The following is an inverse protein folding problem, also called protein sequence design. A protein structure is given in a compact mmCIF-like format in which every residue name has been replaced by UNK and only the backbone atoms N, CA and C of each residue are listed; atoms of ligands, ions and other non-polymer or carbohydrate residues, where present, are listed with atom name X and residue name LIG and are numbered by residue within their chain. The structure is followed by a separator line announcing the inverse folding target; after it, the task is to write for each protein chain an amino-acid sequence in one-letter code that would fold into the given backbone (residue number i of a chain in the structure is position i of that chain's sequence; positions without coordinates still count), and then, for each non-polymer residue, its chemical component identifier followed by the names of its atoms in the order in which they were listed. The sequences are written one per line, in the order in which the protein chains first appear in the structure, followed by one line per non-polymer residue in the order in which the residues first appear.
data_IF_437917588908
#
_entry.id   IF_437917588908
#
_cell.length_a   1.000
_cell.length_b   1.000
_cell.length_c   1.000
_cell.angle_alpha   90.00
_cell.angle_beta   90.00
_cell.angle_gamma   90.00
#
_symmetry.space_group_name_H-M   'P 1'
#
loop_
_entity.id
_entity.type
_entity.pdbx_description
1 polymer ?
#
# COMPACT_ATOMS: atom_id res chain seq x y z
N UNK A 1 1.80 14.77 55.23
CA UNK A 1 2.78 15.55 53.64
C UNK A 1 1.68 14.41 52.86
N UNK A 2 0.88 15.12 52.36
CA UNK A 2 -0.43 13.93 51.55
C UNK A 2 -0.54 14.90 49.86
N UNK A 3 0.55 13.80 49.46
CA UNK A 3 0.54 14.18 47.92
C UNK A 3 -1.02 13.74 47.14
N UNK A 4 -1.87 14.66 46.36
CA UNK A 4 -2.67 14.49 46.06
C UNK A 4 -2.74 14.38 44.19
N UNK A 5 -2.76 13.50 43.81
CA UNK A 5 -2.66 12.95 42.46
C UNK A 5 -4.35 13.64 42.38
N UNK A 6 -4.71 14.82 41.05
CA UNK A 6 -5.64 14.94 40.19
C UNK A 6 -5.56 13.92 38.55
N UNK A 7 -6.94 13.21 38.55
CA UNK A 7 -7.23 12.76 37.13
C UNK A 7 -8.52 13.50 36.39
N UNK A 8 -9.02 13.42 35.49
CA UNK A 8 -8.87 14.18 34.57
C UNK A 8 -9.85 15.10 34.27
N UNK A 9 -10.05 15.94 33.23
CA UNK A 9 -11.33 16.87 32.68
C UNK A 9 -10.75 17.21 31.32
N UNK A 10 -11.90 16.39 30.81
CA UNK A 10 -12.52 16.63 29.22
C UNK A 10 -12.23 17.49 28.21
N UNK A 11 -12.51 16.32 27.22
CA UNK A 11 -12.25 17.02 25.34
C UNK A 11 -13.48 17.30 25.09
N UNK A 12 -13.73 18.76 25.02
CA UNK A 12 -14.94 18.78 24.01
C UNK A 12 -14.92 18.87 22.36
N UNK A 13 -15.86 18.65 21.65
CA UNK A 13 -15.82 18.48 19.82
C UNK A 13 -16.53 19.48 19.36
N UNK A 14 -16.04 19.85 18.76
CA UNK A 14 -16.43 21.20 17.46
C UNK A 14 -17.09 19.99 16.15
N UNK A 15 -18.27 20.20 15.64
CA UNK A 15 -18.55 19.40 14.53
C UNK A 15 -19.09 20.15 13.55
N UNK A 16 -18.66 19.93 12.20
CA UNK A 16 -19.41 19.86 10.86
C UNK A 16 -20.23 21.54 10.77
N UNK A 17 -19.89 22.05 9.48
CA UNK A 17 -20.45 22.21 8.40
C UNK A 17 -20.16 22.71 7.14
N UNK A 18 -20.64 21.73 5.62
CA UNK A 18 -20.24 22.04 4.70
C UNK A 18 -20.62 23.50 3.96
N UNK A 19 -20.38 24.10 2.86
CA UNK A 19 -20.75 24.93 2.00
C UNK A 19 -20.11 25.48 0.90
N UNK A 20 -20.59 24.67 -0.31
CA UNK A 20 -20.22 25.35 -1.73
C UNK A 20 -20.35 26.45 -2.02
N UNK A 21 -19.03 27.71 -2.88
CA UNK A 21 -19.30 28.13 -3.53
C UNK A 21 -18.30 28.48 -4.01
N UNK A 22 -18.15 28.55 -5.95
CA UNK A 22 -17.36 29.39 -6.75
C UNK A 22 -17.06 30.24 -6.45
N UNK A 23 -15.51 30.93 -6.79
CA UNK A 23 -15.39 31.84 -7.70
C UNK A 23 -14.04 32.54 -6.98
N UNK A 24 -13.09 32.82 -8.10
CA UNK A 24 -11.93 33.64 -8.34
C UNK A 24 -12.31 35.50 -8.05
N UNK A 25 -11.59 36.14 -8.40
CA UNK A 25 -9.90 36.49 -7.58
C UNK A 25 -9.95 37.44 -6.55
N UNK A 26 -8.98 37.77 -6.12
CA UNK A 26 -7.86 38.80 -5.64
C UNK A 26 -8.23 39.71 -4.39
N UNK A 27 -6.63 40.33 -3.96
CA UNK A 27 -6.22 40.99 -2.93
C UNK A 27 -7.37 41.06 -1.54
N UNK A 28 -6.27 40.99 -0.73
CA UNK A 28 -7.06 41.03 0.79
C UNK A 28 -5.61 42.24 1.79
N UNK A 29 -6.37 43.32 1.65
CA UNK A 29 -5.71 44.13 2.37
C UNK A 29 -6.28 44.49 3.97
N UNK A 30 -5.05 43.83 4.81
CA UNK A 30 -5.52 44.04 5.73
C UNK A 30 -4.76 45.58 6.81
N UNK A 31 -6.00 46.30 7.04
CA UNK A 31 -5.66 47.78 7.53
C UNK A 31 -5.67 47.41 9.09
N UNK A 32 -4.52 47.85 9.83
CA UNK A 32 -5.06 48.03 11.17
C UNK A 32 -4.37 49.39 11.31
N UNK A 33 -5.92 50.36 12.05
CA UNK A 33 -5.55 51.56 11.87
C UNK A 33 -5.03 52.07 13.84
N UNK A 34 -3.49 52.15 13.55
CA UNK A 34 -3.13 53.14 14.42
C UNK A 34 -1.90 54.34 13.68
N UNK A 35 -2.24 55.27 14.38
CA UNK A 35 -1.24 56.59 14.48
C UNK A 35 0.05 57.10 13.10
N UNK A 36 -0.12 58.10 12.46
CA UNK A 36 0.92 59.17 12.55
C UNK A 36 2.08 58.98 11.93
N UNK A 37 2.68 58.29 11.03
CA UNK A 37 3.74 58.21 9.70
C UNK A 37 4.03 57.59 8.91
N UNK A 38 3.31 58.04 7.34
CA UNK A 38 3.46 57.13 6.32
C UNK A 38 4.38 57.00 5.89
N UNK A 39 4.99 55.79 6.59
CA UNK A 39 6.06 55.03 5.87
C UNK A 39 5.44 54.12 4.86
N UNK A 40 5.59 54.50 3.84
CA UNK A 40 5.19 53.65 2.75
C UNK A 40 5.85 52.36 2.22
N UNK A 41 6.37 51.37 3.30
CA UNK A 41 6.95 49.82 3.31
C UNK A 41 6.54 49.41 1.89
N UNK A 42 6.95 49.99 0.42
CA UNK A 42 6.63 49.26 -0.83
C UNK A 42 7.55 47.83 -0.62
N UNK A 43 7.00 46.42 -0.05
CA UNK A 43 7.72 45.08 -0.41
C UNK A 43 8.06 45.14 -2.19
N UNK A 44 9.33 45.48 -2.58
CA UNK A 44 9.31 44.56 -3.94
C UNK A 44 9.50 43.25 -3.54
N UNK A 45 8.76 42.84 -4.50
CA UNK A 45 9.08 41.32 -4.31
C UNK A 45 10.08 41.29 -5.44
N UNK A 46 11.46 41.01 -5.44
CA UNK A 46 12.55 40.78 -6.44
C UNK A 46 11.75 39.83 -7.34
N UNK A 47 12.01 39.89 -8.84
CA UNK A 47 11.51 38.80 -9.69
C UNK A 47 12.53 37.85 -9.75
N UNK A 48 13.40 38.03 -8.87
CA UNK A 48 14.37 36.81 -8.70
C UNK A 48 14.76 36.25 -7.61
N UNK A 49 13.50 35.99 -6.78
CA UNK A 49 14.34 35.12 -5.77
C UNK A 49 14.01 33.46 -6.38
N UNK A 50 15.11 33.47 -6.49
CA UNK A 50 15.28 31.44 -6.65
C UNK A 50 14.72 30.85 -5.92
N UNK A 51 13.24 29.95 -6.64
CA UNK A 51 12.27 29.38 -5.68
C UNK A 51 13.34 28.90 -4.47
N UNK A 52 12.61 28.28 -3.33
CA UNK A 52 13.88 27.41 -2.51
C UNK A 52 13.84 26.08 -3.00
N UNK A 53 14.79 25.49 -2.91
CA UNK A 53 15.39 24.11 -3.26
C UNK A 53 14.14 23.40 -2.83
N UNK A 54 13.73 22.58 -3.75
CA UNK A 54 13.00 21.26 -3.44
C UNK A 54 13.62 20.69 -1.78
N UNK A 55 12.52 20.58 -0.63
CA UNK A 55 13.11 20.08 0.72
C UNK A 55 14.35 18.54 0.38
N UNK A 56 13.65 17.93 -0.65
CA UNK A 56 14.92 17.20 -1.01
C UNK A 56 15.36 16.86 -2.41
N UNK A 57 17.18 16.23 -2.22
CA UNK A 57 17.44 16.39 -3.47
C UNK A 57 16.49 14.50 -3.87
N UNK A 58 16.06 14.99 -4.79
CA UNK A 58 15.50 13.56 -5.98
C UNK A 58 14.40 13.16 -6.01
N UNK A 59 13.81 13.58 -6.81
CA UNK A 59 12.35 12.61 -7.41
C UNK A 59 13.31 11.43 -8.17
N UNK A 60 12.76 10.33 -7.00
CA UNK A 60 12.98 9.10 -7.65
C UNK A 60 12.85 8.79 -8.55
N UNK A 61 13.39 9.41 -10.31
CA UNK A 61 13.29 8.69 -11.93
C UNK A 61 13.71 7.60 -11.75
N UNK A 62 12.90 6.73 -12.01
CA UNK A 62 13.24 4.73 -12.19
C UNK A 62 14.27 5.00 -13.87
N UNK A 63 15.67 4.48 -13.71
CA UNK A 63 16.30 4.38 -15.42
C UNK A 63 15.45 3.23 -15.85
N UNK A 64 15.35 3.85 -17.20
CA UNK A 64 14.72 2.92 -18.48
C UNK A 64 14.50 1.25 -18.03
N UNK A 65 16.48 1.29 -17.46
CA UNK A 65 16.52 -0.11 -17.47
C UNK A 65 16.41 -0.84 -16.59
N UNK A 66 15.58 -0.36 -15.27
CA UNK A 66 15.22 -1.05 -14.12
C UNK A 66 14.13 -2.40 -14.34
N UNK A 67 13.36 -1.95 -15.61
CA UNK A 67 11.97 -2.82 -15.04
C UNK A 67 11.88 -3.88 -15.74
N UNK A 68 11.91 -5.07 -15.13
CA UNK A 68 11.61 -6.57 -15.69
C UNK A 68 10.71 -6.13 -16.68
N UNK A 69 10.61 -6.00 -18.14
CA UNK A 69 9.54 -5.88 -19.53
C UNK A 69 8.69 -7.54 -19.43
N UNK A 70 7.74 -7.28 -19.67
CA UNK A 70 6.78 -8.83 -19.54
C UNK A 70 6.51 -8.92 -20.71
N UNK A 71 6.46 -9.67 -21.77
CA UNK A 71 5.88 -9.96 -23.48
C UNK A 71 4.58 -10.37 -23.16
N UNK A 72 3.96 -10.99 -21.92
CA UNK A 72 2.56 -11.07 -21.93
C UNK A 72 1.98 -11.10 -20.84
N UNK A 73 0.95 -11.43 -19.80
CA UNK A 73 0.72 -11.00 -18.64
C UNK A 73 1.44 -11.49 -17.47
N UNK A 74 1.32 -10.32 -17.07
CA UNK A 74 2.18 -10.08 -15.51
C UNK A 74 1.70 -11.52 -14.34
N UNK A 75 2.37 -12.42 -13.78
CA UNK A 75 1.89 -13.51 -12.90
C UNK A 75 2.28 -12.69 -11.82
N UNK A 76 0.83 -12.46 -10.67
CA UNK A 76 1.01 -11.66 -9.71
C UNK A 76 0.14 -12.20 -8.16
N UNK A 77 0.71 -12.76 -7.32
CA UNK A 77 0.17 -13.19 -6.01
C UNK A 77 -0.32 -12.04 -5.19
N UNK A 78 -1.63 -12.14 -4.96
CA UNK A 78 -2.52 -11.25 -4.04
C UNK A 78 -2.61 -11.83 -3.05
N UNK A 79 -1.89 -10.56 -1.73
CA UNK A 79 -2.29 -11.34 -0.43
C UNK A 79 -2.77 -10.51 0.43
N UNK A 80 -4.05 -10.79 1.32
CA UNK A 80 -5.00 -9.88 1.54
C UNK A 80 -6.46 -9.59 0.50
N UNK A 81 -6.62 -10.81 -0.38
CA UNK A 81 -6.78 -10.17 -1.34
C UNK A 81 -8.55 -9.49 -1.07
N UNK A 82 -9.15 -10.02 -0.13
CA UNK A 82 -10.55 -9.70 0.52
C UNK A 82 -10.20 -8.41 1.17
N UNK A 83 -9.41 -7.46 1.66
CA UNK A 83 -8.86 -6.10 2.12
C UNK A 83 -8.82 -5.10 1.10
N UNK A 84 -8.98 -3.93 1.59
CA UNK A 84 -9.11 -2.87 0.93
C UNK A 84 -8.13 -2.78 -0.28
N UNK A 85 -6.86 -3.17 -0.21
CA UNK A 85 -5.74 -3.12 -1.24
C UNK A 85 -5.63 -4.33 -2.18
N UNK A 86 -6.23 -5.60 -2.00
CA UNK A 86 -6.85 -6.44 -2.38
C UNK A 86 -7.72 -6.16 -3.27
N UNK A 87 -8.75 -5.85 -2.91
CA UNK A 87 -9.66 -5.68 -4.18
C UNK A 87 -9.65 -4.54 -4.61
N UNK A 88 -9.17 -3.66 -4.40
CA UNK A 88 -8.53 -2.60 -5.51
C UNK A 88 -7.34 -2.70 -6.57
N UNK A 89 -6.69 -3.90 -5.77
CA UNK A 89 -5.49 -4.40 -6.96
C UNK A 89 -6.09 -5.25 -8.04
N UNK A 90 -7.64 -6.37 -7.61
CA UNK A 90 -7.79 -6.98 -8.58
C UNK A 90 -8.98 -6.29 -8.96
N UNK A 91 -9.40 -4.81 -8.59
CA UNK A 91 -10.30 -4.38 -9.25
C UNK A 91 -9.69 -3.85 -10.88
N UNK A 92 -7.97 -3.36 -10.41
CA UNK A 92 -7.27 -2.80 -11.47
C UNK A 92 -6.96 -4.28 -12.50
N UNK A 93 -6.98 -5.86 -12.03
CA UNK A 93 -6.51 -6.41 -12.85
C UNK A 93 -7.35 -7.08 -13.71
N UNK A 94 -8.79 -6.46 -13.30
CA UNK A 94 -10.28 -7.09 -13.93
C UNK A 94 -9.91 -5.81 -15.13
N UNK A 95 -9.88 -4.64 -14.77
CA UNK A 95 -9.61 -3.64 -16.17
C UNK A 95 -8.74 -4.11 -17.02
N UNK A 96 -7.52 -4.26 -16.84
CA UNK A 96 -6.41 -4.63 -17.21
C UNK A 96 -6.05 -6.58 -17.44
N UNK A 97 -7.02 -7.31 -17.97
CA UNK A 97 -6.60 -8.58 -18.11
C UNK A 97 -5.62 -9.10 -18.86
N UNK A 98 -5.63 -8.48 -20.32
CA UNK A 98 -4.38 -8.57 -21.01
C UNK A 98 -2.60 -8.22 -20.46
N UNK A 99 -2.91 -7.52 -18.71
CA UNK A 99 -1.26 -7.42 -18.38
C UNK A 99 -0.84 -7.96 -17.25
N UNK A 100 -2.34 -8.50 -16.84
CA UNK A 100 -1.59 -9.16 -15.64
C UNK A 100 -2.48 -10.87 -15.22
N UNK A 101 -2.01 -11.10 -14.81
CA UNK A 101 -2.47 -12.64 -14.42
C UNK A 101 -2.30 -12.78 -12.60
N UNK A 102 -3.38 -13.41 -12.20
CA UNK A 102 -3.47 -13.76 -10.44
C UNK A 102 -3.34 -15.09 -10.79
N UNK A 103 -2.10 -14.90 -10.29
CA UNK A 103 -1.76 -16.74 -10.18
C UNK A 103 -2.02 -17.06 -8.56
N UNK A 104 -2.23 -16.52 -7.31
CA UNK A 104 -2.36 -16.88 -6.17
C UNK A 104 -3.30 -15.71 -5.36
N UNK A 105 -3.98 -16.32 -4.42
CA UNK A 105 -4.62 -15.55 -3.21
C UNK A 105 -4.60 -16.01 -2.54
N UNK A 106 -4.36 -14.65 -0.97
CA UNK A 106 -4.62 -15.50 0.25
C UNK A 106 -5.26 -14.67 1.13
N UNK A 107 -6.54 -15.05 1.32
CA UNK A 107 -7.64 -13.98 2.55
C UNK A 107 -7.75 -14.70 4.01
N UNK A 108 -8.22 -13.86 4.29
CA UNK A 108 -8.38 -14.19 6.05
C UNK A 108 -9.76 -14.60 6.42
N UNK A 109 -10.89 -14.71 6.39
CA UNK A 109 -12.14 -15.05 7.06
C UNK A 109 -13.75 -14.78 5.57
N UNK A 110 -12.85 -13.58 4.79
CA UNK A 110 -13.86 -13.42 4.30
C UNK A 110 -14.93 -14.12 2.84
N UNK A 111 -15.02 -15.38 3.12
CA UNK A 111 -15.70 -16.23 2.06
C UNK A 111 -16.12 -16.25 1.09
N UNK A 112 -17.87 -15.54 0.82
CA UNK A 112 -18.21 -14.88 0.67
C UNK A 112 -17.51 -14.22 -1.00
N UNK A 113 -16.79 -13.24 -0.45
CA UNK A 113 -16.01 -12.66 -1.79
C UNK A 113 -14.73 -12.94 -1.87
N UNK A 114 -14.20 -13.95 -1.09
CA UNK A 114 -13.30 -14.71 -1.92
C UNK A 114 -13.69 -16.13 -2.77
N UNK A 115 -14.75 -16.51 -2.90
CA UNK A 115 -15.42 -17.34 -3.56
C UNK A 115 -15.70 -16.33 -4.67
N UNK A 116 -16.47 -15.49 -4.96
CA UNK A 116 -16.33 -14.75 -6.12
C UNK A 116 -14.80 -14.09 -6.68
N UNK A 117 -14.14 -14.14 -6.22
CA UNK A 117 -13.07 -13.75 -6.49
C UNK A 117 -12.15 -14.96 -7.25
N UNK A 118 -12.34 -16.09 -6.27
CA UNK A 118 -12.01 -17.18 -7.41
C UNK A 118 -12.48 -17.64 -9.02
N UNK A 119 -14.17 -17.48 -8.63
CA UNK A 119 -14.68 -18.03 -9.95
C UNK A 119 -14.12 -17.01 -11.12
N UNK A 120 -14.06 -15.24 -10.64
CA UNK A 120 -13.51 -14.30 -11.62
C UNK A 120 -12.17 -14.46 -12.32
N UNK A 121 -10.65 -14.71 -10.97
CA UNK A 121 -9.53 -15.12 -11.72
C UNK A 121 -9.02 -15.68 -11.83
N UNK A 122 -9.90 -17.11 -11.01
CA UNK A 122 -9.14 -18.44 -11.32
C UNK A 122 -8.26 -19.05 -11.09
N UNK A 123 -7.37 -18.46 -9.81
CA UNK A 123 -6.19 -18.72 -9.11
C UNK A 123 -5.97 -20.22 -9.32
N UNK A 124 -4.70 -20.35 -9.06
CA UNK A 124 -3.65 -21.87 -9.42
C UNK A 124 -4.05 -22.19 -7.86
N UNK A 125 -3.55 -21.05 -6.48
CA UNK A 125 -3.76 -22.02 -5.18
C UNK A 125 -4.16 -20.21 -4.62
N UNK A 126 -4.82 -20.91 -3.38
CA UNK A 126 -5.64 -20.11 -2.82
C UNK A 126 -5.20 -20.66 -1.20
N UNK A 127 -4.74 -19.61 -0.32
CA UNK A 127 -4.14 -19.59 0.98
C UNK A 127 -6.11 -18.91 1.77
N UNK A 128 -6.25 -19.72 2.89
CA UNK A 128 -7.01 -19.41 3.50
C UNK A 128 -6.67 -19.34 5.20
N UNK A 129 -6.40 -18.18 5.99
CA UNK A 129 -6.10 -18.49 6.95
C UNK A 129 -6.42 -18.87 8.08
N UNK A 130 -8.14 -18.48 7.77
CA UNK A 130 -8.87 -19.54 9.09
C UNK A 130 -8.88 -20.54 8.51
N UNK A 131 -8.59 -21.75 9.29
CA UNK A 131 -9.16 -23.06 8.77
C UNK A 131 -10.15 -23.53 9.24
N UNK A 132 -11.24 -22.84 10.27
CA UNK A 132 -12.49 -23.31 10.51
C UNK A 132 -13.30 -22.63 9.27
N UNK A 133 -13.27 -22.31 8.45
CA UNK A 133 -13.84 -21.74 7.15
C UNK A 133 -13.48 -22.21 5.56
N UNK A 134 -12.47 -23.50 5.49
CA UNK A 134 -12.48 -23.96 5.07
C UNK A 134 -13.34 -24.90 4.11
N UNK A 135 -14.36 -25.70 4.91
CA UNK A 135 -15.21 -26.38 4.78
C UNK A 135 -16.64 -25.46 3.65
N UNK A 136 -16.80 -24.69 4.62
CA UNK A 136 -17.51 -23.48 3.81
C UNK A 136 -17.13 -22.57 2.26
N UNK A 137 -15.80 -22.50 2.08
CA UNK A 137 -15.56 -22.42 1.00
C UNK A 137 -15.45 -23.21 -0.31
N UNK A 138 -15.01 -24.56 0.49
CA UNK A 138 -15.39 -25.74 -0.59
C UNK A 138 -16.50 -25.91 -0.84
N UNK A 139 -17.74 -25.86 0.05
CA UNK A 139 -18.87 -26.02 -0.64
C UNK A 139 -19.58 -24.75 -1.60
N UNK A 140 -19.16 -23.12 -1.12
CA UNK A 140 -19.30 -22.21 -2.37
C UNK A 140 -18.81 -22.40 -3.39
N UNK A 141 -17.36 -23.00 -3.42
CA UNK A 141 -16.99 -23.44 -4.71
C UNK A 141 -17.21 -24.81 -5.35
N UNK A 142 -18.33 -25.85 -4.82
CA UNK A 142 -18.64 -27.24 -5.26
C UNK A 142 -19.12 -27.03 -6.96
N UNK A 143 -19.61 -25.69 -7.46
CA UNK A 143 -20.52 -25.34 -8.52
C UNK A 143 -19.22 -24.89 -10.12
N UNK A 144 -18.27 -24.59 -9.46
CA UNK A 144 -17.44 -24.47 -10.25
C UNK A 144 -16.05 -25.07 -11.17
N UNK A 145 -16.15 -24.56 -12.18
CA UNK A 145 -15.40 -25.44 -13.14
C UNK A 145 -13.87 -25.71 -12.55
N UNK A 146 -13.25 -24.60 -12.30
CA UNK A 146 -11.94 -24.33 -11.70
C UNK A 146 -12.14 -24.25 -9.95
N UNK A 147 -10.76 -25.58 -9.94
CA UNK A 147 -11.23 -25.78 -8.43
C UNK A 147 -9.96 -25.20 -8.16
N UNK A 148 -9.11 -24.47 -7.36
CA UNK A 148 -7.93 -24.09 -7.06
C UNK A 148 -7.20 -25.05 -5.58
N UNK A 149 -5.96 -25.36 -6.18
CA UNK A 149 -5.30 -25.93 -4.56
C UNK A 149 -5.81 -24.46 -3.14
N UNK A 150 -6.55 -25.07 -2.52
CA UNK A 150 -6.90 -24.57 -1.04
C UNK A 150 -5.63 -24.96 -0.22
N UNK A 151 -5.26 -24.12 0.84
CA UNK A 151 -4.04 -24.50 1.56
C UNK A 151 -4.56 -23.57 3.06
N UNK A 152 -4.74 -24.79 3.80
CA UNK A 152 -5.15 -24.22 5.56
C UNK A 152 -4.13 -23.17 5.85
N UNK A 153 -4.63 -22.25 7.00
CA UNK A 153 -3.96 -21.74 7.88
C UNK A 153 -2.65 -20.45 7.70
N UNK A 154 -1.91 -20.08 8.59
CA UNK A 154 -0.86 -19.31 8.11
C UNK A 154 0.45 -20.07 6.98
N UNK A 155 0.24 -21.03 6.95
CA UNK A 155 0.89 -21.97 5.95
C UNK A 155 0.65 -21.50 4.19
N UNK A 156 -0.61 -21.80 3.98
CA UNK A 156 -1.20 -21.25 3.09
C UNK A 156 -1.33 -19.71 2.68
N UNK A 157 -1.21 -18.87 3.38
CA UNK A 157 -0.79 -17.52 3.19
C UNK A 157 0.81 -17.62 2.68
N UNK A 158 1.59 -18.53 3.05
CA UNK A 158 3.20 -18.36 2.93
C UNK A 158 3.32 -19.25 0.93
N UNK A 159 2.37 -20.42 0.80
CA UNK A 159 2.52 -20.79 -0.21
C UNK A 159 2.28 -20.08 -1.34
N UNK A 160 1.17 -18.83 -1.01
CA UNK A 160 0.33 -18.16 -2.17
C UNK A 160 1.78 -16.90 -2.16
N UNK A 161 2.30 -16.84 -1.07
CA UNK A 161 3.35 -15.70 -1.53
C UNK A 161 4.45 -16.21 -2.10
N UNK A 162 4.61 -17.32 -1.70
CA UNK A 162 6.13 -17.98 -2.82
C UNK A 162 5.74 -18.75 -4.40
N UNK A 163 4.77 -18.77 -4.36
CA UNK A 163 4.30 -19.78 -5.57
C UNK A 163 5.45 -19.26 -6.62
N UNK A 164 5.82 -20.30 -7.46
CA UNK A 164 6.58 -20.68 -8.34
C UNK A 164 7.02 -19.34 -9.37
N UNK A 165 5.24 -19.61 -10.21
CA UNK A 165 4.88 -18.78 -11.45
C UNK A 165 4.43 -17.23 -10.91
N UNK A 166 3.97 -16.41 -10.02
CA UNK A 166 4.04 -15.41 -9.18
C UNK A 166 5.48 -15.12 -9.56
N UNK A 167 5.51 -13.69 -9.72
CA UNK A 167 6.73 -12.54 -9.86
C UNK A 167 6.72 -11.52 -9.17
N UNK A 168 5.43 -11.03 -9.13
CA UNK A 168 5.29 -10.09 -8.21
C UNK A 168 4.24 -10.42 -6.89
N UNK A 169 4.68 -9.95 -5.78
CA UNK A 169 3.51 -10.51 -4.42
C UNK A 169 3.17 -9.00 -4.29
N UNK A 170 1.55 -8.68 -3.92
CA UNK A 170 0.89 -7.43 -3.21
C UNK A 170 0.88 -7.95 -1.77
N UNK A 171 1.12 -7.49 -1.05
CA UNK A 171 1.35 -7.26 -0.20
C UNK A 171 -0.21 -6.63 0.85
N UNK A 172 -1.18 -6.91 0.49
CA UNK A 172 -2.72 -5.98 1.43
C UNK A 172 -2.65 -7.32 2.81
N UNK A 173 -1.92 -7.80 3.67
CA UNK A 173 -2.27 -8.13 4.61
C UNK A 173 -1.94 -7.33 5.79
N UNK A 174 -2.90 -7.14 6.60
CA UNK A 174 -2.75 -6.20 7.99
C UNK A 174 -1.82 -6.46 8.71
N UNK A 175 -1.09 -5.34 9.58
CA UNK A 175 0.04 -5.32 10.81
C UNK A 175 0.99 -6.22 10.63
N UNK A 176 1.41 -6.59 11.55
CA UNK A 176 2.60 -7.69 11.59
C UNK A 176 2.46 -9.08 10.77
N UNK A 177 1.16 -9.19 10.89
CA UNK A 177 1.17 -10.85 10.06
C UNK A 177 1.65 -10.96 8.35
N UNK A 178 1.73 -10.03 8.20
CA UNK A 178 2.63 -10.10 6.28
C UNK A 178 3.90 -9.88 6.46
N UNK A 179 4.76 -10.07 7.64
CA UNK A 179 6.21 -10.17 8.08
C UNK A 179 6.60 -11.75 7.26
N UNK A 180 6.08 -13.02 8.04
CA UNK A 180 6.48 -14.21 7.34
C UNK A 180 6.43 -14.30 5.88
N UNK A 181 5.23 -13.68 5.47
CA UNK A 181 4.90 -14.48 3.79
C UNK A 181 5.71 -13.39 3.22
N UNK A 182 6.19 -12.13 3.47
CA UNK A 182 6.66 -11.42 2.59
C UNK A 182 8.23 -11.97 2.96
N UNK A 183 8.89 -12.22 3.89
CA UNK A 183 10.39 -13.16 3.74
C UNK A 183 10.50 -14.27 2.66
N UNK A 184 9.03 -15.35 2.75
CA UNK A 184 8.92 -16.45 2.09
C UNK A 184 9.07 -16.27 0.52
N UNK A 185 9.09 -15.07 0.15
CA UNK A 185 8.25 -14.00 -1.42
C UNK A 185 10.03 -13.85 -1.39
N UNK A 186 10.36 -13.07 -0.87
CA UNK A 186 12.18 -12.49 -0.90
C UNK A 186 12.80 -13.93 -1.19
N UNK A 187 12.62 -14.66 -0.40
CA UNK A 187 13.39 -16.22 -0.47
C UNK A 187 13.23 -16.35 -1.64
N UNK A 188 12.26 -16.80 -1.96
CA UNK A 188 11.38 -17.37 -3.46
C UNK A 188 11.95 -16.48 -4.61
N UNK A 189 12.83 -15.41 -4.78
CA UNK A 189 13.02 -14.33 -5.56
C UNK A 189 12.00 -13.50 -6.36
N UNK A 190 11.17 -13.04 -5.49
CA UNK A 190 9.64 -12.63 -6.04
C UNK A 190 9.89 -11.14 -5.39
N UNK A 191 9.74 -10.07 -6.49
CA UNK A 191 9.65 -8.41 -6.24
C UNK A 191 8.56 -8.22 -5.25
N UNK A 192 7.82 -7.52 -4.85
CA UNK A 192 7.04 -6.80 -3.38
C UNK A 192 6.36 -5.78 -4.02
N UNK A 193 5.10 -5.79 -4.21
CA UNK A 193 4.72 -4.61 -4.06
C UNK A 193 3.99 -4.57 -2.34
N UNK A 194 4.49 -3.43 -2.13
CA UNK A 194 4.27 -3.12 -0.71
C UNK A 194 3.35 -1.79 -0.35
N UNK A 195 2.01 -2.48 0.50
CA UNK A 195 0.81 -1.88 0.69
C UNK A 195 1.31 -1.79 2.11
N UNK A 196 1.31 -2.70 3.36
CA UNK A 196 1.39 -2.67 4.62
C UNK A 196 2.67 -2.04 5.06
N UNK A 197 2.99 -1.00 5.78
CA UNK A 197 3.98 -0.20 6.58
C UNK A 197 4.40 -0.92 7.93
N UNK A 198 3.24 -1.31 8.11
CA UNK A 198 3.64 -2.15 9.86
C UNK A 198 4.67 -3.31 9.53
N UNK A 199 4.78 -3.91 8.34
CA UNK A 199 5.72 -5.03 8.16
C UNK A 199 7.38 -4.51 8.26
N UNK A 200 7.21 -3.33 7.37
CA UNK A 200 8.83 -2.67 7.25
C UNK A 200 9.28 -1.63 8.51
N UNK A 201 8.01 -1.54 9.20
CA UNK A 201 8.37 -0.43 10.27
C UNK A 201 9.16 -1.52 11.52
N UNK A 202 8.65 -2.48 11.75
CA UNK A 202 8.85 -3.73 12.79
C UNK A 202 10.11 -4.43 11.94
N UNK A 203 9.82 -4.81 10.90
CA UNK A 203 10.99 -6.06 10.29
C UNK A 203 12.09 -5.20 9.37
N UNK A 204 11.82 -4.03 8.77
CA UNK A 204 13.27 -3.43 8.08
C UNK A 204 14.82 -3.92 7.93
N UNK A 205 14.89 -4.30 9.41
CA UNK A 205 16.39 -4.40 10.09
C UNK A 205 17.09 -6.18 9.12
N UNK A 206 15.76 -6.82 9.37
CA UNK A 206 15.92 -8.11 8.75
C UNK A 206 15.57 -7.97 7.63
N UNK A 207 14.24 -7.40 6.73
CA UNK A 207 13.81 -7.51 5.62
C UNK A 207 14.90 -7.20 4.52
N UNK A 208 15.28 -6.07 4.65
CA UNK A 208 16.33 -5.10 3.63
C UNK A 208 17.59 -5.46 3.33
N UNK A 209 18.69 -6.09 4.43
CA UNK A 209 19.46 -7.24 4.04
C UNK A 209 19.33 -8.80 3.26
N UNK A 210 18.16 -9.21 3.46
CA UNK A 210 17.64 -9.99 2.78
C UNK A 210 17.30 -9.72 1.27
N UNK A 211 16.28 -8.44 1.11
CA UNK A 211 15.91 -8.36 -0.32
C UNK A 211 17.10 -8.14 -1.10
N UNK A 212 18.29 -7.48 -0.46
CA UNK A 212 19.41 -7.02 -0.79
C UNK A 212 20.32 -8.16 -1.14
N UNK A 213 20.14 -9.25 -0.34
CA UNK A 213 20.45 -10.90 -0.99
C UNK A 213 20.07 -11.30 -2.31
N UNK A 214 18.81 -11.13 -2.07
CA UNK A 214 18.11 -12.17 -3.34
C UNK A 214 18.37 -11.15 -4.42
N UNK A 215 17.91 -9.88 -4.22
CA UNK A 215 18.33 -9.05 -5.69
C UNK A 215 16.78 -8.50 -5.85
N UNK A 216 15.95 -8.25 -4.50
CA UNK A 216 14.35 -8.03 -4.86
C UNK A 216 14.14 -6.42 -4.63
N UNK A 217 13.27 -6.01 -5.64
CA UNK A 217 12.85 -4.96 -5.93
C UNK A 217 11.21 -4.73 -4.42
N UNK A 218 11.62 -3.58 -4.13
CA UNK A 218 9.85 -3.41 -3.36
C UNK A 218 9.40 -2.40 -4.28
N UNK A 219 8.05 -1.93 -4.48
CA UNK A 219 7.11 -1.11 -4.95
C UNK A 219 6.51 -0.49 -4.23
N UNK A 220 6.26 0.95 -3.97
CA UNK A 220 5.51 1.43 -2.53
C UNK A 220 3.86 1.55 -3.43
N UNK A 221 2.91 1.07 -2.83
CA UNK A 221 1.90 1.03 -3.10
C UNK A 221 0.59 2.38 -2.46
N UNK A 222 1.26 2.59 -1.43
CA UNK A 222 0.71 3.38 -0.12
C UNK A 222 1.30 4.47 -0.39
N UNK A 223 0.52 5.85 -0.60
CA UNK A 223 1.19 7.40 -0.38
C UNK A 223 1.90 7.68 0.62
N UNK A 224 1.85 7.09 1.75
CA UNK A 224 2.60 7.49 2.43
C UNK A 224 3.77 6.98 2.77
N UNK A 225 3.96 5.80 2.06
CA UNK A 225 5.33 5.32 1.73
C UNK A 225 6.34 6.10 1.17
N UNK A 226 6.16 7.71 0.14
CA UNK A 226 6.47 7.90 -0.20
C UNK A 226 8.17 8.24 0.59
N UNK A 227 7.88 8.56 1.61
CA UNK A 227 9.11 9.07 2.57
C UNK A 227 9.93 7.81 3.06
N UNK A 228 9.76 6.53 2.23
CA UNK A 228 10.78 5.44 2.69
C UNK A 228 11.27 5.10 1.29
N UNK A 229 11.44 6.33 0.42
CA UNK A 229 12.40 5.96 -0.76
C UNK A 229 13.71 6.25 -0.66
N UNK A 230 14.16 6.46 0.85
CA UNK A 230 15.46 6.57 1.70
C UNK A 230 15.95 5.29 1.24
N UNK A 231 15.54 4.54 1.65
CA UNK A 231 15.69 2.76 1.87
C UNK A 231 16.49 2.52 1.06
N UNK A 232 17.54 2.56 0.49
CA UNK A 232 18.72 1.09 -0.32
C UNK A 232 17.75 0.20 -0.84
N UNK A 233 17.18 0.06 -2.54
CA UNK A 233 16.88 -1.61 -2.44
C UNK A 233 15.33 -1.27 -2.79
N UNK A 234 14.33 -0.05 -2.00
CA UNK A 234 13.13 -0.08 -2.57
C UNK A 234 13.13 0.41 -4.32
N UNK A 235 12.09 0.45 -4.82
CA UNK A 235 11.75 1.32 -6.62
C UNK A 235 11.04 2.41 -5.84
N UNK A 236 12.12 3.23 -6.10
CA UNK A 236 11.99 4.93 -6.54
C UNK A 236 10.57 5.17 -7.09
N UNK A 237 9.58 5.23 -6.63
CA UNK A 237 8.13 5.16 -7.28
C UNK A 237 6.99 5.93 -6.22
N UNK A 238 7.34 7.32 -6.91
CA UNK A 238 5.69 8.13 -6.32
C UNK A 238 6.43 9.09 -7.91
N UNK A 239 4.69 8.78 -8.25
CA UNK A 239 4.57 9.71 -9.94
C UNK A 239 3.58 10.85 -9.18
#
# INVERSE_FOLDING_TARGET
MTLNLPSPAQVKPLFFSSNNSTKLPGSSSLKRKDSDTTVERRVYCSAAAQSPPPAWPGTAIPEPSDFKTWDGQKPISVLGSTGSIGTQTLSIVAEFPERFKVVSLAAGSNITLLADQIKTFKPEVVGLRNESLIDELKEALADVDHKPEIIPGEQGVIEAARHPDATTVVTGIVGCAGLKPTVAAIEAGKDIALANKETMIAGAPFVLPLAHKHNIKFFPLIRTFCNFSVYPGVAKGCT
#
